data_IF_581187606088
#
_entry.id   IF_581187606088
#
_cell.length_a   1.000
_cell.length_b   1.000
_cell.length_c   1.000
_cell.angle_alpha   90.00
_cell.angle_beta   90.00
_cell.angle_gamma   90.00
#
_symmetry.space_group_name_H-M   'P 1'
#
loop_
_entity.id
_entity.type
_entity.pdbx_description
1 polymer ?
#
# COMPACT_ATOMS: atom_id res chain seq x y z
N UNK A 1 5.38 -4.44 14.43
CA UNK A 1 4.03 -4.63 13.17
C UNK A 1 4.82 -3.46 12.62
N UNK A 2 4.96 -2.28 11.97
CA UNK A 2 5.50 -1.99 10.80
C UNK A 2 6.10 -2.54 10.26
N UNK A 3 7.51 -2.69 10.98
CA UNK A 3 8.91 -3.14 10.56
C UNK A 3 9.06 -4.75 10.47
N UNK A 4 7.33 -5.34 10.66
CA UNK A 4 7.41 -6.91 10.25
C UNK A 4 7.27 -6.44 8.38
N UNK A 5 6.52 -5.67 8.22
CA UNK A 5 6.19 -5.56 6.90
C UNK A 5 6.87 -4.70 5.82
N UNK A 6 8.13 -3.78 6.34
CA UNK A 6 8.55 -2.45 5.73
C UNK A 6 10.00 -2.29 6.86
N UNK A 7 11.09 -2.68 5.99
CA UNK A 7 12.49 -1.86 6.85
C UNK A 7 12.37 -0.49 6.58
N UNK A 8 13.08 0.24 7.40
CA UNK A 8 13.32 1.61 7.77
C UNK A 8 14.54 2.02 7.03
N UNK A 9 15.46 1.41 6.66
CA UNK A 9 16.75 1.96 6.20
C UNK A 9 16.60 2.16 4.42
N UNK A 10 15.22 2.60 4.10
CA UNK A 10 15.72 2.69 2.77
C UNK A 10 15.60 4.31 2.17
N UNK A 11 16.25 4.71 0.78
CA UNK A 11 17.26 5.43 0.21
C UNK A 11 16.01 6.01 -0.30
N UNK A 12 15.43 5.41 -0.66
CA UNK A 12 14.42 6.23 -1.46
C UNK A 12 12.92 5.22 -1.84
N UNK A 13 12.02 5.73 -2.22
CA UNK A 13 10.57 4.87 -2.25
C UNK A 13 9.88 5.27 -3.51
N UNK A 14 9.08 4.57 -4.22
CA UNK A 14 8.35 4.80 -4.91
C UNK A 14 7.04 5.64 -4.58
N UNK A 15 6.24 6.01 -5.80
CA UNK A 15 5.24 6.62 -5.21
C UNK A 15 4.09 5.62 -4.98
N UNK A 16 4.00 4.54 -5.27
CA UNK A 16 2.95 3.66 -4.70
C UNK A 16 3.14 3.02 -3.58
N UNK A 17 4.82 3.07 -3.12
CA UNK A 17 5.65 2.21 -1.93
C UNK A 17 5.20 3.00 -0.58
N UNK A 18 5.56 4.69 -0.81
CA UNK A 18 5.32 5.74 -0.11
C UNK A 18 3.95 5.48 0.23
N UNK A 19 2.51 5.26 -0.20
CA UNK A 19 1.20 5.06 -0.29
C UNK A 19 0.67 3.93 0.47
N UNK A 20 1.80 2.61 0.33
CA UNK A 20 1.29 1.50 1.01
C UNK A 20 2.32 1.80 2.60
N UNK A 21 3.22 2.54 2.77
CA UNK A 21 3.73 2.35 4.08
C UNK A 21 3.16 3.62 4.31
N UNK A 22 2.60 4.75 4.00
CA UNK A 22 1.72 5.61 4.73
C UNK A 22 0.31 5.50 5.57
N UNK A 23 -0.20 4.07 4.97
CA UNK A 23 -1.31 3.28 5.13
C UNK A 23 -0.84 2.42 6.24
N UNK A 24 -0.24 1.38 5.82
CA UNK A 24 0.69 0.92 7.14
C UNK A 24 1.06 1.53 8.59
N UNK A 25 1.43 2.79 8.18
CA UNK A 25 1.74 3.81 9.49
C UNK A 25 0.68 4.39 10.25
N UNK A 26 -0.58 4.47 9.32
CA UNK A 26 -1.72 4.92 9.87
C UNK A 26 -2.24 3.81 11.13
N UNK A 27 -2.06 2.73 10.42
CA UNK A 27 -2.69 1.33 10.64
C UNK A 27 -2.10 0.96 12.13
N UNK A 28 -0.74 1.31 12.37
CA UNK A 28 0.28 1.44 13.15
C UNK A 28 -0.29 2.08 14.25
N UNK A 29 -0.65 3.06 14.17
CA UNK A 29 -0.93 4.36 14.94
C UNK A 29 -1.91 4.13 15.51
N UNK A 30 -3.22 3.65 15.06
CA UNK A 30 -4.54 3.72 15.39
C UNK A 30 -4.11 2.41 16.03
N UNK A 31 -3.54 1.36 16.31
CA UNK A 31 -3.22 0.44 17.06
C UNK A 31 -2.32 0.54 18.04
N UNK A 32 -1.76 1.86 18.13
CA UNK A 32 -1.39 2.54 19.09
C UNK A 32 0.38 2.32 19.23
N UNK A 33 0.61 2.26 18.20
CA UNK A 33 2.39 2.30 17.67
C UNK A 33 2.69 3.12 16.59
N UNK A 34 3.27 4.15 17.30
CA UNK A 34 3.71 5.49 16.73
C UNK A 34 5.36 5.35 15.89
N UNK A 35 4.79 6.33 14.55
CA UNK A 35 6.54 5.98 13.84
C UNK A 35 6.40 7.44 12.93
N UNK A 36 6.31 8.52 14.04
CA UNK A 36 6.59 9.95 13.25
C UNK A 36 7.70 9.86 12.78
N UNK A 37 9.24 9.43 13.21
CA UNK A 37 10.33 9.62 12.25
C UNK A 37 9.90 9.35 10.69
N UNK A 38 9.66 8.32 10.64
CA UNK A 38 9.25 7.29 9.47
C UNK A 38 8.20 8.33 8.25
N UNK A 39 7.16 8.74 9.13
CA UNK A 39 6.36 9.28 8.47
C UNK A 39 6.62 10.52 8.20
N UNK A 40 7.54 11.28 8.45
CA UNK A 40 8.16 12.58 8.63
C UNK A 40 8.89 12.64 6.85
N UNK A 41 9.95 11.31 7.29
CA UNK A 41 10.84 11.22 6.36
C UNK A 41 9.58 10.58 5.00
N UNK A 42 9.08 10.40 4.85
CA UNK A 42 7.99 9.75 3.79
C UNK A 42 7.75 11.22 3.46
N UNK A 43 6.84 11.70 4.10
CA UNK A 43 5.88 13.14 4.13
C UNK A 43 7.04 14.20 2.82
N UNK A 44 8.68 14.29 3.34
CA UNK A 44 9.85 15.01 3.19
C UNK A 44 10.20 14.87 1.34
N UNK A 45 9.71 13.48 0.62
CA UNK A 45 10.07 13.02 -0.34
C UNK A 45 9.04 14.07 -1.47
N UNK A 46 7.08 14.16 -0.48
CA UNK A 46 6.37 15.14 -1.47
C UNK A 46 7.03 16.31 -1.82
N UNK A 47 7.21 16.68 -3.20
CA UNK A 47 7.52 17.72 -4.07
C UNK A 47 6.49 18.73 -4.16
N UNK A 48 4.97 18.03 -3.79
CA UNK A 48 4.32 19.48 -3.87
C UNK A 48 2.81 19.16 -2.95
N UNK A 49 2.23 20.04 -2.60
CA UNK A 49 1.25 20.19 -1.40
C UNK A 49 0.02 18.78 -1.66
N UNK A 50 0.05 18.46 -3.39
CA UNK A 50 -0.95 17.55 -4.44
C UNK A 50 -0.50 16.16 -3.40
N UNK A 51 0.65 15.65 -3.42
CA UNK A 51 1.25 14.77 -3.04
C UNK A 51 1.17 14.76 -2.02
N UNK A 52 1.67 15.53 -0.77
CA UNK A 52 1.37 15.49 0.47
C UNK A 52 0.55 15.21 0.99
N UNK A 53 -1.08 15.34 0.56
CA UNK A 53 -2.52 15.13 0.55
C UNK A 53 -2.59 14.01 0.49
N UNK A 54 -1.89 13.36 -0.88
CA UNK A 54 -2.32 12.24 -1.29
C UNK A 54 -1.72 11.45 -0.38
N UNK A 55 -0.33 11.40 0.48
CA UNK A 55 0.31 10.85 1.43
C UNK A 55 -0.68 10.81 2.97
N UNK A 56 -0.63 11.88 3.24
CA UNK A 56 -1.61 11.93 4.47
C UNK A 56 -2.64 11.28 4.05
N UNK A 57 -3.63 11.37 3.18
CA UNK A 57 -4.89 10.77 3.19
C UNK A 57 -5.08 9.21 3.01
N UNK A 58 -3.47 8.63 3.17
CA UNK A 58 -3.18 7.05 2.67
C UNK A 58 -2.60 6.72 4.38
N UNK A 59 -2.71 7.56 4.93
CA UNK A 59 -2.28 7.22 6.69
C UNK A 59 -3.42 7.57 7.63
N UNK A 60 -4.39 8.58 7.36
CA UNK A 60 -6.01 8.36 7.93
C UNK A 60 -6.68 7.11 7.34
N UNK A 61 -6.97 6.95 5.69
CA UNK A 61 -7.29 6.27 5.63
C UNK A 61 -6.78 4.55 6.46
N UNK A 62 -5.52 4.44 6.78
CA UNK A 62 -5.33 3.72 7.77
C UNK A 62 -5.58 3.15 8.89
N UNK A 63 -5.39 4.20 9.34
CA UNK A 63 -6.46 4.42 11.07
C UNK A 63 -7.80 4.46 10.78
N UNK A 64 -8.88 4.49 9.99
CA UNK A 64 -10.06 4.70 9.85
C UNK A 64 -10.35 3.07 9.55
N UNK A 65 -9.71 2.71 8.66
CA UNK A 65 -9.62 0.55 8.81
C UNK A 65 -9.04 -0.27 9.52
N UNK A 66 -8.70 0.10 10.33
CA UNK A 66 -8.42 -0.16 11.90
C UNK A 66 -10.10 0.24 12.75
N UNK A 67 -10.38 1.44 13.07
CA UNK A 67 -11.80 1.78 13.75
C UNK A 67 -12.97 0.97 13.22
N UNK A 68 -12.75 0.70 11.50
CA UNK A 68 -13.77 0.26 11.02
C UNK A 68 -13.84 -1.93 11.25
N UNK A 69 -12.79 -2.00 11.42
CA UNK A 69 -13.01 -4.12 11.26
C UNK A 69 -12.16 -4.23 12.81
N UNK A 70 -11.52 -3.45 13.59
CA UNK A 70 -10.97 -3.82 14.45
C UNK A 70 -11.85 -4.90 15.89
N UNK A 71 -13.16 -4.68 15.22
CA UNK A 71 -14.48 -5.33 16.06
C UNK A 71 -14.00 -6.93 15.74
N UNK A 72 -13.31 -7.10 14.57
CA UNK A 72 -13.97 -8.06 13.49
C UNK A 72 -12.87 -9.45 13.87
N UNK A 73 -11.95 -8.78 14.73
CA UNK A 73 -10.32 -9.73 14.93
C UNK A 73 -10.53 -9.90 16.22
N UNK A 74 -9.66 -11.07 16.80
CA UNK A 74 -9.75 -11.57 18.08
C UNK A 74 -8.24 -10.34 19.15
N UNK A 75 -7.42 -9.77 18.20
CA UNK A 75 -6.26 -9.02 18.22
C UNK A 75 -5.89 -8.02 17.90
N UNK A 76 -5.16 -7.10 18.31
CA UNK A 76 -4.60 -5.65 16.98
C UNK A 76 -3.61 -6.73 16.72
N UNK A 77 -3.27 -7.44 16.30
CA UNK A 77 -1.51 -8.27 15.87
C UNK A 77 -2.43 -8.84 14.53
N UNK A 78 -3.78 -9.79 14.82
CA UNK A 78 -4.24 -10.17 13.45
C UNK A 78 -5.41 -9.23 12.75
N UNK A 79 -5.53 -8.23 13.70
CA UNK A 79 -6.17 -6.84 12.90
C UNK A 79 -5.50 -6.62 11.71
N UNK A 80 -4.04 -6.05 12.27
CA UNK A 80 -2.87 -5.57 11.55
C UNK A 80 -2.58 -6.26 10.59
N UNK A 81 -2.81 -7.97 10.38
CA UNK A 81 -2.09 -8.91 9.73
C UNK A 81 -3.05 -8.82 8.51
N UNK A 82 -4.43 -8.96 8.50
CA UNK A 82 -5.43 -8.74 7.96
C UNK A 82 -6.00 -7.31 6.99
N UNK A 83 -5.58 -6.40 7.38
CA UNK A 83 -4.95 -4.74 7.17
C UNK A 83 -4.24 -5.07 6.05
N UNK A 84 -3.47 -5.36 6.60
CA UNK A 84 -1.88 -5.06 5.54
C UNK A 84 -1.79 -6.09 4.42
N UNK A 85 -2.35 -7.37 4.75
CA UNK A 85 -2.90 -8.55 3.71
C UNK A 85 -3.87 -8.19 2.77
N UNK A 86 -4.21 -7.28 2.67
CA UNK A 86 -5.81 -6.99 2.08
C UNK A 86 -5.19 -5.84 1.24
N UNK A 87 -4.39 -5.40 1.42
CA UNK A 87 -3.47 -4.71 0.71
C UNK A 87 -1.99 -4.74 -0.14
N UNK A 88 -2.16 -5.86 0.10
CA UNK A 88 -0.88 -6.89 -0.59
C UNK A 88 0.37 -6.46 -0.08
N UNK A 89 0.15 -6.29 0.82
CA UNK A 89 1.62 -6.42 1.81
C UNK A 89 1.83 -7.22 2.58
N UNK A 90 2.69 -7.94 2.40
CA UNK A 90 3.19 -9.27 2.95
C UNK A 90 4.05 -8.82 4.33
N UNK A 91 3.74 -9.45 5.22
CA UNK A 91 4.29 -9.66 6.28
C UNK A 91 5.27 -10.66 6.70
N UNK A 92 6.48 -10.19 7.16
CA UNK A 92 6.93 -11.43 7.46
C UNK A 92 7.12 -12.01 8.72
N UNK A 93 6.97 -13.45 8.97
CA UNK A 93 6.55 -14.32 9.61
C UNK A 93 7.98 -14.74 10.82
N UNK A 94 8.93 -14.25 10.49
CA UNK A 94 10.09 -14.62 11.00
C UNK A 94 11.23 -13.46 11.94
N UNK A 95 10.56 -11.65 12.12
CA UNK A 95 10.93 -10.74 12.35
C UNK A 95 10.82 -11.16 14.10
N UNK A 96 11.24 -12.38 14.59
CA UNK A 96 11.37 -11.84 16.09
C UNK A 96 13.06 -12.16 16.46
N UNK A 97 14.13 -11.08 16.26
CA UNK A 97 15.14 -11.68 16.53
C UNK A 97 16.16 -12.04 15.98
N UNK A 98 16.48 -11.64 14.84
CA UNK A 98 18.48 -11.72 14.65
C UNK A 98 18.99 -11.18 13.00
N UNK A 99 19.30 -9.81 12.88
CA UNK A 99 19.79 -9.56 11.63
C UNK A 99 21.03 -9.77 10.87
N UNK A 100 20.45 -10.28 9.52
CA UNK A 100 21.26 -11.10 8.40
C UNK A 100 20.30 -11.40 7.33
N UNK A 101 20.21 -10.27 6.08
CA UNK A 101 20.49 -11.02 5.03
C UNK A 101 19.75 -10.02 3.89
N UNK A 102 20.85 -9.97 2.97
CA UNK A 102 20.51 -9.05 1.70
C UNK A 102 19.12 -9.67 1.26
N UNK A 103 18.07 -9.19 0.21
CA UNK A 103 17.36 -9.30 -0.62
C UNK A 103 16.90 -8.39 -1.16
N UNK A 104 16.87 -8.77 -2.35
CA UNK A 104 16.81 -7.57 -3.65
C UNK A 104 15.37 -7.82 -3.52
N UNK A 105 14.75 -6.48 -3.97
CA UNK A 105 13.13 -6.79 -3.93
C UNK A 105 12.96 -7.04 -5.36
N UNK A 106 12.68 -8.26 -5.45
CA UNK A 106 11.84 -8.75 -7.38
C UNK A 106 12.02 -10.15 -7.55
N UNK A 107 11.79 -11.13 -7.54
CA UNK A 107 10.66 -11.77 -7.56
C UNK A 107 10.87 -13.63 -7.31
N UNK A 108 9.24 -13.29 -6.08
CA UNK A 108 8.70 -14.83 -6.00
C UNK A 108 7.13 -14.76 -5.85
N UNK A 109 7.04 -14.57 -7.08
CA UNK A 109 5.51 -14.88 -7.49
C UNK A 109 5.77 -16.31 -7.55
N UNK A 110 4.61 -17.16 -6.45
CA UNK A 110 4.47 -19.05 -6.58
C UNK A 110 4.08 -19.41 -7.76
N UNK A 111 4.89 -20.48 -8.41
CA UNK A 111 4.79 -20.84 -9.06
C UNK A 111 3.64 -21.36 -9.49
N UNK A 112 2.36 -21.55 -8.55
CA UNK A 112 0.82 -21.46 -8.61
C UNK A 112 0.34 -20.50 -9.60
N UNK A 113 0.90 -18.76 -9.41
CA UNK A 113 0.49 -18.22 -10.44
C UNK A 113 1.10 -18.03 -12.05
N UNK A 114 0.78 -18.90 -13.00
CA UNK A 114 0.70 -18.53 -14.00
C UNK A 114 0.06 -17.53 -14.78
N UNK A 115 0.89 -16.63 -15.23
CA UNK A 115 0.22 -15.26 -15.55
C UNK A 115 -0.90 -15.44 -16.66
N UNK A 116 -2.01 -15.10 -15.47
CA UNK A 116 -3.43 -15.02 -16.61
C UNK A 116 -2.54 -13.79 -17.63
N UNK A 117 -2.63 -14.61 -18.95
CA UNK A 117 -2.41 -13.65 -20.35
C UNK A 117 -3.88 -13.16 -20.57
N UNK A 118 -5.24 -12.73 -19.94
CA UNK A 118 -6.27 -12.09 -20.23
C UNK A 118 -6.20 -11.23 -19.98
N UNK A 119 -5.70 -9.64 -19.63
CA UNK A 119 -5.69 -8.50 -19.59
C UNK A 119 -5.00 -8.00 -20.37
N UNK A 120 -4.37 -8.06 -21.47
CA UNK A 120 -3.79 -7.40 -22.58
C UNK A 120 -4.89 -7.07 -23.36
N UNK A 121 -5.97 -5.82 -22.87
CA UNK A 121 -6.57 -5.81 -23.68
C UNK A 121 -5.95 -4.78 -24.92
N UNK A 122 -6.41 -5.22 -25.98
CA UNK A 122 -5.83 -4.25 -27.64
C UNK A 122 -6.41 -3.20 -27.58
N UNK A 123 -5.75 -2.64 -27.63
CA UNK A 123 -6.22 -0.98 -28.19
C UNK A 123 -7.21 -0.79 -29.04
N UNK A 124 -7.04 -1.61 -29.99
CA UNK A 124 -8.40 -1.59 -30.90
C UNK A 124 -9.48 -1.63 -30.44
N UNK A 125 -9.72 -2.23 -29.15
CA UNK A 125 -11.18 -2.76 -28.67
C UNK A 125 -11.96 -1.28 -28.41
N UNK A 126 -11.12 -0.22 -27.80
CA UNK A 126 -10.98 1.17 -26.90
C UNK A 126 -11.89 1.87 -28.06
N UNK A 127 -11.83 2.01 -29.69
CA UNK A 127 -12.24 2.38 -30.57
C UNK A 127 -13.78 2.12 -30.95
N UNK A 128 -14.49 0.97 -30.22
CA UNK A 128 -15.62 0.72 -30.36
C UNK A 128 -16.30 1.57 -28.70
N UNK A 129 -15.84 1.82 -27.77
CA UNK A 129 -16.85 2.59 -27.21
C UNK A 129 -16.57 3.91 -27.80
N UNK A 130 -17.00 4.25 -28.76
CA UNK A 130 -17.60 5.80 -29.45
C UNK A 130 -18.29 6.50 -28.69
N UNK A 131 -17.72 6.96 -27.58
CA UNK A 131 -18.79 8.47 -27.21
C UNK A 131 -20.15 8.26 -27.76
N UNK A 132 -21.28 7.96 -26.84
CA UNK A 132 -22.88 8.40 -27.19
C UNK A 132 -22.94 9.95 -27.94
N UNK A 133 -23.62 10.08 -28.71
CA UNK A 133 -23.45 11.48 -29.27
C UNK A 133 -24.85 12.57 -28.47
N UNK A 134 -24.62 12.14 -27.35
CA UNK A 134 -25.39 13.18 -26.34
C UNK A 134 -24.09 13.91 -25.07
N UNK A 135 -22.92 12.72 -25.63
CA UNK A 135 -21.82 13.52 -24.79
C UNK A 135 -21.05 14.19 -25.20
N UNK A 136 -21.25 14.12 -27.06
CA UNK A 136 -20.72 15.02 -27.89
C UNK A 136 -20.98 16.75 -27.55
N UNK A 137 -19.59 17.40 -27.37
CA UNK A 137 -19.99 18.99 -27.06
C UNK A 137 -20.12 19.29 -28.77
N UNK A 138 -21.45 19.64 -28.89
CA UNK A 138 -21.57 20.63 -30.28
C UNK A 138 -20.68 21.41 -30.44
N UNK A 139 -20.24 21.74 -32.06
CA UNK A 139 -19.74 22.89 -31.81
C UNK A 139 -20.30 23.53 -33.15
#
# INVERSE_FOLDING_TARGET
MYERAFDVDWDSLSAEEALRRMYALGTAAELGHEYEAERTRILRMATTAYQRSVLDLAYAEGRNAVRDHREEYDSDAETWEALIEAKGITVDPETDADADADDEPGQHLPDAIGRASMLELDVDDLERLRLPKFLRRED
#
